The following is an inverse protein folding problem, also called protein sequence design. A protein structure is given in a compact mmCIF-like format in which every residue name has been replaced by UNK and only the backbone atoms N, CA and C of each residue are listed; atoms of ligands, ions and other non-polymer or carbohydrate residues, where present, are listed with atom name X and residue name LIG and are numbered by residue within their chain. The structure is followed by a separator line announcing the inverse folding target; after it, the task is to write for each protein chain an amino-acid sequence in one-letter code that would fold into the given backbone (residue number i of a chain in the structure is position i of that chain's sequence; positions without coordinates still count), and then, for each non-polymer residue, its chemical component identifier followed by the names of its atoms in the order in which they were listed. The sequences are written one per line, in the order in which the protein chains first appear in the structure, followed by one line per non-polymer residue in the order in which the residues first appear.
data_IF_710564179741
#
_entry.id   IF_710564179741
#
_cell.length_a   1.000
_cell.length_b   1.000
_cell.length_c   1.000
_cell.angle_alpha   90.00
_cell.angle_beta   90.00
_cell.angle_gamma   90.00
#
_symmetry.space_group_name_H-M   'P 1'
#
loop_
_entity.id
_entity.type
_entity.pdbx_description
1 polymer ?
#
# COMPACT_ATOMS: atom_id res chain seq x y z
N UNK A 1 5.25 8.78 18.66
CA UNK A 1 3.43 8.56 17.95
C UNK A 1 3.10 7.34 17.00
N UNK A 2 4.58 6.76 16.23
CA UNK A 2 3.95 5.95 15.44
C UNK A 2 3.13 4.32 15.61
N UNK A 3 3.65 4.41 17.47
CA UNK A 3 3.91 2.78 18.48
C UNK A 3 2.83 2.80 18.88
N UNK A 4 1.63 3.48 18.54
CA UNK A 4 -0.16 3.70 18.65
C UNK A 4 -0.50 3.40 17.79
N UNK A 5 -0.52 3.47 16.49
CA UNK A 5 -0.95 3.02 15.16
C UNK A 5 -0.60 1.73 14.71
N UNK A 6 -1.68 0.89 14.77
CA UNK A 6 -1.73 -0.34 14.70
C UNK A 6 -3.13 -0.42 13.19
N UNK A 7 -2.22 -0.69 11.96
CA UNK A 7 -3.09 -1.25 10.74
C UNK A 7 -4.76 -2.00 11.11
N UNK A 8 -5.72 -1.96 10.81
CA UNK A 8 -6.41 -2.45 11.06
C UNK A 8 -7.43 -2.23 12.12
N UNK A 9 -6.94 -1.16 13.28
CA UNK A 9 -7.85 -0.80 13.92
C UNK A 9 -8.25 0.51 13.58
N UNK A 10 -9.08 0.65 15.16
CA UNK A 10 -10.05 1.81 14.55
C UNK A 10 -9.58 2.87 15.34
N UNK A 11 -9.64 4.34 14.87
CA UNK A 11 -9.07 5.03 16.14
C UNK A 11 -9.74 6.66 15.80
N UNK A 12 -10.51 7.16 17.31
CA UNK A 12 -10.85 8.35 17.27
C UNK A 12 -9.71 9.75 17.27
N UNK A 13 -9.73 10.56 16.20
CA UNK A 13 -8.93 11.64 16.00
C UNK A 13 -9.64 12.51 16.55
N UNK A 14 -9.17 13.98 17.43
CA UNK A 14 -9.45 15.31 17.60
C UNK A 14 -8.09 15.94 17.74
N UNK A 15 -8.32 17.47 16.68
CA UNK A 15 -7.43 18.58 17.24
C UNK A 15 -6.55 18.23 15.43
N UNK A 16 -6.91 17.85 14.73
CA UNK A 16 -6.10 17.70 13.16
C UNK A 16 -6.31 18.97 12.33
N UNK A 17 -5.83 19.55 11.49
CA UNK A 17 -5.47 20.31 10.62
C UNK A 17 -6.18 19.59 9.06
N UNK A 18 -7.10 20.30 8.07
CA UNK A 18 -7.10 19.95 7.08
C UNK A 18 -6.13 20.74 5.95
N UNK A 19 -5.79 20.08 4.72
CA UNK A 19 -4.79 20.92 3.89
C UNK A 19 -5.42 19.84 2.78
N UNK A 20 -5.17 20.58 1.55
CA UNK A 20 -5.38 20.29 -0.21
C UNK A 20 -4.16 18.82 0.04
N UNK A 21 -4.22 18.07 -0.87
CA UNK A 21 -3.61 16.34 -0.32
C UNK A 21 -2.92 16.71 -1.87
N UNK A 22 -1.83 16.74 -1.56
CA UNK A 22 -0.74 16.39 -2.67
C UNK A 22 -0.96 15.67 -4.35
N UNK A 23 -1.08 16.29 -5.41
CA UNK A 23 -1.48 15.58 -6.53
C UNK A 23 -0.34 14.19 -6.46
N UNK A 24 0.95 14.15 -6.06
CA UNK A 24 2.45 13.48 -6.11
C UNK A 24 2.07 12.02 -5.37
N UNK A 25 1.36 12.58 -4.47
CA UNK A 25 1.01 11.46 -3.47
C UNK A 25 -0.08 10.88 -3.13
N UNK A 26 -1.20 10.44 -4.77
CA UNK A 26 -2.56 9.82 -5.23
C UNK A 26 -2.77 8.65 -4.68
N UNK A 27 -2.32 8.09 -3.30
CA UNK A 27 -2.95 6.77 -3.09
C UNK A 27 -4.39 7.03 -2.73
N UNK A 28 -4.69 7.72 -2.56
CA UNK A 28 -6.53 8.40 -1.81
C UNK A 28 -6.97 9.55 -2.95
N UNK A 29 -8.34 8.56 -2.58
CA UNK A 29 -9.64 9.36 -3.96
C UNK A 29 -9.56 10.77 -3.34
N UNK A 30 -9.59 10.87 -1.69
CA UNK A 30 -10.10 12.39 -1.25
C UNK A 30 -9.13 13.45 -1.95
N UNK A 31 -9.71 14.69 -2.11
CA UNK A 31 -8.88 16.35 -2.39
C UNK A 31 -8.15 16.62 -1.40
N UNK A 32 -8.52 16.44 -0.49
CA UNK A 32 -8.03 16.68 1.47
C UNK A 32 -7.58 15.71 2.76
N UNK A 33 -5.67 16.34 2.78
CA UNK A 33 -5.34 15.39 3.97
C UNK A 33 -5.49 16.33 4.97
N UNK A 34 -5.39 14.85 5.98
CA UNK A 34 -5.36 15.81 7.38
C UNK A 34 -3.93 15.77 7.91
N UNK A 35 -3.20 16.47 8.54
CA UNK A 35 -2.27 16.59 9.17
C UNK A 35 -2.30 17.06 10.58
N UNK A 36 -1.49 15.94 11.76
CA UNK A 36 -1.63 15.83 12.72
C UNK A 36 -0.73 17.37 13.37
N UNK A 37 -1.26 18.09 14.40
CA UNK A 37 -0.85 18.96 15.39
C UNK A 37 -0.82 19.03 16.64
N UNK A 38 0.45 20.03 17.11
CA UNK A 38 0.09 19.67 18.75
C UNK A 38 -1.08 19.11 19.22
N UNK A 39 -2.24 20.14 19.10
CA UNK A 39 -3.32 19.77 19.77
C UNK A 39 -4.07 17.76 19.46
N UNK A 40 -3.42 17.63 18.86
CA UNK A 40 -4.29 16.13 18.03
C UNK A 40 -3.61 15.34 19.50
N UNK A 41 -4.92 14.61 19.82
CA UNK A 41 -5.52 13.63 20.54
C UNK A 41 -6.19 12.24 20.04
N UNK A 42 -5.43 11.40 20.10
CA UNK A 42 -5.80 10.17 19.39
C UNK A 42 -6.14 9.14 20.61
N UNK A 43 -7.87 8.24 20.37
CA UNK A 43 -7.58 7.37 21.25
C UNK A 43 -8.49 6.18 20.40
N UNK A 44 -7.92 4.82 20.76
CA UNK A 44 -8.46 3.36 20.08
C UNK A 44 -9.47 3.52 20.77
N UNK A 45 -10.66 3.08 19.73
CA UNK A 45 -12.34 3.22 20.01
C UNK A 45 -12.51 1.89 18.95
N UNK A 46 -14.01 1.38 19.46
CA UNK A 46 -14.42 0.18 18.72
C UNK A 46 -15.38 1.00 17.83
N UNK A 47 -15.29 0.99 16.66
CA UNK A 47 -15.93 1.18 15.47
C UNK A 47 -17.33 0.07 15.47
N UNK A 48 -18.41 0.82 15.61
CA UNK A 48 -19.61 -0.17 15.45
C UNK A 48 -19.91 -0.50 13.72
N UNK A 49 -19.30 0.14 12.93
CA UNK A 49 -19.43 -0.07 11.43
C UNK A 49 -17.70 -0.53 10.99
N UNK A 50 -17.75 -1.58 10.35
CA UNK A 50 -16.48 -1.75 9.46
C UNK A 50 -16.25 -0.78 8.65
N UNK A 51 -15.59 0.19 7.96
CA UNK A 51 -15.13 0.55 6.60
C UNK A 51 -14.04 -0.11 6.29
N UNK A 52 -14.80 -1.00 5.21
CA UNK A 52 -13.56 -1.48 4.32
C UNK A 52 -12.42 -0.37 3.27
N UNK A 53 -11.98 -0.51 3.23
CA UNK A 53 -11.00 0.35 2.45
C UNK A 53 -11.08 0.66 0.72
N UNK A 54 -12.01 1.28 0.23
CA UNK A 54 -12.41 1.43 -0.64
C UNK A 54 -10.86 1.67 -1.70
N UNK A 55 -11.11 0.47 -2.10
CA UNK A 55 -9.87 0.41 -3.72
C UNK A 55 -10.27 0.92 -4.61
N UNK A 56 -9.82 0.99 -5.45
CA UNK A 56 -10.07 2.03 -7.15
C UNK A 56 -9.25 0.77 -7.63
N UNK A 57 -9.61 -0.15 -8.04
CA UNK A 57 -8.87 -1.23 -8.90
C UNK A 57 -8.48 -0.67 -9.92
N UNK A 58 -7.55 -0.75 -11.20
CA UNK A 58 -7.23 -0.76 -12.28
C UNK A 58 -7.12 -1.82 -13.04
N UNK A 59 -7.44 -2.38 -14.08
CA UNK A 59 -7.52 -3.60 -14.68
C UNK A 59 -5.89 -3.81 -15.05
N UNK A 60 -5.13 -4.92 -15.02
CA UNK A 60 -3.77 -5.22 -15.58
C UNK A 60 -3.66 -4.71 -17.00
N UNK A 61 -4.84 -4.96 -17.49
CA UNK A 61 -4.97 -5.07 -19.20
C UNK A 61 -4.50 -2.90 -19.53
N UNK A 62 -5.16 -2.44 -18.38
CA UNK A 62 -5.02 -1.13 -18.52
C UNK A 62 -3.67 -0.16 -18.10
N UNK A 63 -3.00 -0.80 -17.32
CA UNK A 63 -1.94 -0.50 -16.75
C UNK A 63 -0.62 0.43 -18.05
N UNK A 64 -0.75 -0.53 -19.56
CA UNK A 64 0.27 0.24 -20.52
C UNK A 64 0.03 1.64 -21.05
N UNK A 65 -1.87 1.69 -20.13
CA UNK A 65 -1.86 3.67 -20.38
C UNK A 65 -1.76 5.00 -19.91
N UNK A 66 -1.44 3.86 -18.82
CA UNK A 66 -1.19 4.55 -17.94
C UNK A 66 0.58 5.57 -17.94
N UNK A 67 0.44 6.94 -17.60
CA UNK A 67 2.22 7.36 -17.40
C UNK A 67 2.69 6.87 -16.65
N UNK A 68 4.31 6.49 -16.64
CA UNK A 68 5.05 5.58 -15.90
C UNK A 68 5.12 6.51 -14.43
N UNK A 69 5.24 6.08 -13.41
CA UNK A 69 5.26 6.11 -12.38
C UNK A 69 3.61 6.79 -11.40
N UNK A 70 2.72 6.20 -12.12
CA UNK A 70 1.31 6.45 -11.57
C UNK A 70 1.38 5.45 -10.22
N UNK A 71 0.36 5.35 -9.66
CA UNK A 71 0.23 5.02 -8.30
C UNK A 71 -1.64 4.29 -8.72
N UNK A 72 -1.55 2.59 -8.07
CA UNK A 72 -2.44 2.01 -8.71
C UNK A 72 -3.05 1.01 -8.15
N UNK A 73 -4.53 0.89 -7.93
CA UNK A 73 -4.26 -0.27 -6.87
C UNK A 73 -4.69 -1.46 -7.92
N UNK A 74 -4.44 -2.88 -7.61
CA UNK A 74 -5.15 -3.96 -8.39
C UNK A 74 -5.17 -5.48 -7.93
N UNK A 75 -6.24 -5.82 -8.16
CA UNK A 75 -6.22 -7.15 -7.59
C UNK A 75 -5.93 -8.56 -8.59
N UNK A 76 -5.12 -8.99 -8.18
CA UNK A 76 -3.74 -10.02 -8.69
C UNK A 76 -3.71 -11.08 -8.33
N UNK A 77 -3.60 -12.58 -8.79
CA UNK A 77 -3.47 -13.47 -8.45
C UNK A 77 -1.49 -13.98 -8.81
N UNK A 78 -0.73 -14.64 -7.86
CA UNK A 78 0.30 -15.00 -8.11
C UNK A 78 0.69 -16.30 -8.71
N UNK A 79 0.76 -16.06 -9.76
CA UNK A 79 0.95 -17.48 -11.02
C UNK A 79 2.60 -17.89 -10.61
N UNK A 80 3.65 -17.31 -10.04
CA UNK A 80 5.17 -17.56 -9.96
C UNK A 80 5.46 -16.81 -8.54
N UNK A 81 6.24 -17.51 -7.72
CA UNK A 81 7.31 -17.40 -6.80
C UNK A 81 8.68 -17.13 -7.42
N UNK A 82 9.61 -16.13 -7.35
CA UNK A 82 11.03 -16.44 -8.28
C UNK A 82 11.85 -16.17 -6.62
N UNK A 83 11.29 -15.95 -5.55
CA UNK A 83 12.17 -16.33 -3.99
C UNK A 83 12.75 -15.09 -3.56
N UNK A 84 13.40 -14.35 -2.52
CA UNK A 84 13.89 -13.69 -1.99
C UNK A 84 15.18 -13.38 -2.34
N UNK A 85 15.64 -12.09 -3.20
CA UNK A 85 16.73 -12.22 -3.17
C UNK A 85 17.68 -10.97 -2.42
N UNK A 86 18.47 -11.00 -1.73
CA UNK A 86 19.32 -10.04 -1.24
C UNK A 86 20.44 -9.06 -1.75
N UNK A 87 21.00 -7.88 -0.98
CA UNK A 87 21.88 -7.22 -1.89
C UNK A 87 22.39 -6.34 -1.18
N UNK A 88 23.29 -5.06 -1.56
CA UNK A 88 23.43 -3.63 -1.34
C UNK A 88 24.23 -2.73 -2.49
N UNK A 89 23.28 -1.73 -2.29
CA UNK A 89 23.48 -0.53 -3.36
C UNK A 89 23.87 0.59 -2.38
N UNK A 90 25.12 1.45 -3.03
CA UNK A 90 25.63 2.14 -2.16
C UNK A 90 25.38 2.46 -0.56
N UNK A 91 25.90 1.64 -0.02
CA UNK A 91 25.85 0.54 1.55
C UNK A 91 24.61 0.73 2.15
N UNK A 92 23.50 1.11 1.46
CA UNK A 92 22.09 0.75 1.57
C UNK A 92 21.76 -0.81 1.41
N UNK A 93 21.00 -1.89 2.10
CA UNK A 93 21.39 -3.20 2.22
C UNK A 93 20.02 -3.23 1.34
N UNK A 94 19.49 -4.10 0.61
CA UNK A 94 17.82 -4.42 0.79
C UNK A 94 18.02 -5.89 0.48
N UNK A 95 15.83 -5.86 0.32
CA UNK A 95 15.68 -7.61 0.19
C UNK A 95 14.83 -7.31 -1.12
N UNK A 96 14.41 -7.81 -1.62
CA UNK A 96 13.81 -8.23 -3.15
C UNK A 96 12.84 -9.43 -3.11
N UNK A 97 12.10 -9.44 -3.32
CA UNK A 97 10.94 -10.47 -3.98
C UNK A 97 10.54 -10.27 -5.48
N UNK A 98 10.41 -10.82 -6.71
CA UNK A 98 9.88 -10.87 -7.44
C UNK A 98 9.00 -11.94 -7.60
N UNK A 99 7.41 -11.35 -8.15
CA UNK A 99 6.06 -12.78 -8.69
C UNK A 99 5.79 -11.74 -9.94
N UNK A 100 5.54 -13.50 -10.16
CA UNK A 100 4.33 -13.38 -11.70
C UNK A 100 3.02 -13.23 -11.20
N UNK A 101 2.60 -12.19 -11.62
CA UNK A 101 1.24 -12.29 -11.41
C UNK A 101 0.20 -11.83 -12.39
N UNK A 102 -0.87 -12.36 -12.41
CA UNK A 102 -1.79 -12.39 -13.43
C UNK A 102 -2.79 -12.26 -13.52
N UNK A 103 -4.03 -11.12 -13.90
CA UNK A 103 -5.30 -10.88 -13.57
C UNK A 103 -5.81 -11.08 -15.31
N UNK A 104 -7.48 -11.81 -15.15
CA UNK A 104 -7.75 -11.60 -16.57
C UNK A 104 -7.67 -11.97 -17.80
N UNK A 105 -6.02 -12.57 -17.85
CA UNK A 105 -5.55 -13.50 -18.33
C UNK A 105 -3.91 -12.20 -19.45
N UNK A 106 -3.92 -11.10 -18.55
CA UNK A 106 -2.69 -10.29 -18.38
C UNK A 106 -1.53 -10.68 -17.36
N UNK A 107 -0.49 -10.70 -17.47
CA UNK A 107 0.35 -11.28 -16.59
C UNK A 107 1.48 -9.66 -16.42
N UNK A 108 2.20 -9.72 -15.09
CA UNK A 108 3.34 -9.08 -15.37
C UNK A 108 4.28 -9.07 -13.97
N UNK A 109 5.56 -8.22 -13.65
CA UNK A 109 6.20 -8.92 -12.86
C UNK A 109 5.72 -7.76 -11.91
N UNK A 110 5.97 -8.05 -10.27
CA UNK A 110 5.91 -7.44 -9.36
C UNK A 110 6.86 -7.49 -8.33
N UNK A 111 7.43 -6.36 -8.12
CA UNK A 111 9.16 -6.46 -6.88
C UNK A 111 8.14 -5.97 -5.62
N UNK A 112 8.46 -7.02 -4.44
CA UNK A 112 7.88 -6.46 -3.26
C UNK A 112 9.59 -6.03 -2.68
N UNK A 113 9.84 -5.32 -1.48
CA UNK A 113 10.74 -5.07 -1.19
C UNK A 113 10.78 -4.83 -0.10
N UNK A 114 12.33 -5.31 0.88
CA UNK A 114 12.60 -4.97 2.41
C UNK A 114 11.81 -6.01 3.14
N UNK A 115 10.63 -4.80 4.11
CA UNK A 115 9.63 -6.07 4.89
C UNK A 115 8.75 -6.86 4.08
N UNK A 116 7.70 -6.10 2.97
CA UNK A 116 7.12 -7.02 2.35
C UNK A 116 7.89 -8.18 1.65
N UNK A 117 8.98 -8.18 1.24
CA UNK A 117 9.45 -9.34 0.62
C UNK A 117 9.35 -10.66 1.83
N UNK A 118 9.64 -10.01 3.02
CA UNK A 118 9.69 -11.23 4.12
C UNK A 118 8.69 -11.66 4.32
N UNK A 119 7.69 -10.79 5.02
CA UNK A 119 6.26 -10.75 5.71
C UNK A 119 5.86 -11.75 5.10
N UNK A 120 5.33 -12.21 3.12
CA UNK A 120 4.46 -12.28 2.68
C UNK A 120 4.90 -13.93 1.76
N UNK A 121 4.00 -15.04 2.86
CA UNK A 121 3.99 -16.47 2.43
C UNK A 121 2.91 -16.66 1.52
N UNK A 122 3.52 -17.13 0.27
CA UNK A 122 2.69 -17.60 -1.07
C UNK A 122 2.27 -18.82 -0.91
N UNK A 123 1.48 -19.30 -0.59
CA UNK A 123 1.12 -20.55 -0.43
C UNK A 123 0.44 -21.07 -2.07
N UNK A 124 0.99 -21.90 -2.91
CA UNK A 124 0.98 -22.31 -3.61
C UNK A 124 -0.10 -22.88 -3.92
N UNK A 125 -1.42 -22.91 -4.96
CA UNK A 125 -2.81 -23.63 -4.33
C UNK A 125 -2.52 -24.62 -5.71
#
# INVERSE_FOLDING_TARGET
MSDKLIEGKSFEFTGLSIKTADSVYKTLSHPFQLIATNRTNVQETLMLFKYELTHNFTNLNEIEYLPINSTVDVQVGVLRDYGITTGSTNDNTWTRRELHVHQDGAHIRMTLWNEQARRIQTSMV
#
